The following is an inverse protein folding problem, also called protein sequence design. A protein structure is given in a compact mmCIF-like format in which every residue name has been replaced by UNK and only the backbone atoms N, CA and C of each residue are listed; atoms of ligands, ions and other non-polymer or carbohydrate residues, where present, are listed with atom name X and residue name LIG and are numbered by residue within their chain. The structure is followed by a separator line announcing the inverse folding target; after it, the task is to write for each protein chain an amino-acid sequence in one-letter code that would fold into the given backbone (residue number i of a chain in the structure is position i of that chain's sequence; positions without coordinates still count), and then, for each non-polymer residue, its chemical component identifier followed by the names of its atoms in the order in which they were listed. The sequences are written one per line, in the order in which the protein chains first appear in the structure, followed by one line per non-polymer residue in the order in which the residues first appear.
data_IF_259571281694
#
_entry.id   IF_259571281694
#
_cell.length_a   1.000
_cell.length_b   1.000
_cell.length_c   1.000
_cell.angle_alpha   90.00
_cell.angle_beta   90.00
_cell.angle_gamma   90.00
#
_symmetry.space_group_name_H-M   'P 1'
#
loop_
_entity.id
_entity.type
_entity.pdbx_description
1 polymer ?
#
# COMPACT_ATOMS: atom_id res chain seq x y z
N UNK A 1 -49.27 12.85 36.56
CA UNK A 1 -49.16 11.22 35.99
C UNK A 1 -49.09 11.50 34.11
N UNK A 2 -50.05 12.09 33.68
CA UNK A 2 -50.20 12.30 32.34
C UNK A 2 -49.07 13.02 31.43
N UNK A 3 -48.58 14.30 32.07
CA UNK A 3 -47.67 15.05 31.63
C UNK A 3 -45.62 14.07 31.60
N UNK A 4 -45.81 13.86 32.27
CA UNK A 4 -44.54 12.84 32.53
C UNK A 4 -44.76 11.92 31.21
N UNK A 5 -45.46 10.90 31.35
CA UNK A 5 -46.05 10.55 29.99
C UNK A 5 -45.91 10.91 28.39
N UNK A 6 -46.38 12.02 28.43
CA UNK A 6 -46.54 12.83 27.30
C UNK A 6 -44.93 13.46 26.97
N UNK A 7 -44.18 13.89 28.09
CA UNK A 7 -42.92 14.35 27.95
C UNK A 7 -42.04 13.24 26.98
N UNK A 8 -41.92 12.28 27.88
CA UNK A 8 -41.47 11.02 27.89
C UNK A 8 -41.08 10.63 26.55
N UNK A 9 -42.40 10.26 26.04
CA UNK A 9 -43.12 10.07 24.65
C UNK A 9 -42.57 11.29 23.51
N UNK A 10 -42.15 12.73 23.62
CA UNK A 10 -42.01 13.78 22.72
C UNK A 10 -40.37 13.42 23.05
N UNK A 11 -39.40 13.27 24.01
CA UNK A 11 -38.56 13.21 23.79
C UNK A 11 -37.73 11.83 23.19
N UNK A 12 -38.79 10.61 22.94
CA UNK A 12 -38.22 9.64 22.12
C UNK A 12 -38.56 9.62 20.98
N UNK A 13 -39.45 10.45 20.24
CA UNK A 13 -39.33 11.24 18.73
C UNK A 13 -38.56 12.14 18.59
N UNK A 14 -37.62 12.86 19.23
CA UNK A 14 -36.97 13.85 19.54
C UNK A 14 -35.44 13.37 19.06
N UNK A 15 -35.76 11.81 19.79
CA UNK A 15 -34.05 11.21 19.34
C UNK A 15 -34.29 10.34 18.35
N UNK A 16 -35.29 10.17 17.54
CA UNK A 16 -35.48 9.17 16.32
C UNK A 16 -34.65 10.69 15.15
N UNK A 17 -34.96 11.70 15.71
CA UNK A 17 -34.50 12.81 14.68
C UNK A 17 -33.30 13.12 14.57
N UNK A 18 -32.63 12.44 15.39
CA UNK A 18 -30.99 12.27 15.47
C UNK A 18 -30.39 11.51 15.42
N UNK A 19 -30.84 10.57 13.99
CA UNK A 19 -29.99 9.55 13.93
C UNK A 19 -28.89 10.49 12.81
N UNK A 20 -28.07 10.00 13.22
CA UNK A 20 -27.07 10.24 12.21
C UNK A 20 -27.07 10.17 10.73
N UNK A 21 -27.84 10.89 9.28
CA UNK A 21 -27.46 10.54 8.19
C UNK A 21 -26.00 9.83 7.72
N UNK A 22 -24.71 10.25 8.74
CA UNK A 22 -23.85 9.38 8.13
C UNK A 22 -23.70 8.27 8.30
N UNK A 23 -24.44 7.40 8.92
CA UNK A 23 -25.02 5.84 9.34
C UNK A 23 -24.90 5.44 7.91
N UNK A 24 -25.71 6.18 6.51
CA UNK A 24 -26.35 5.86 5.82
C UNK A 24 -24.94 6.02 4.27
N UNK A 25 -24.11 6.99 4.85
CA UNK A 25 -23.33 7.38 3.94
C UNK A 25 -21.82 6.35 3.72
N UNK A 26 -21.94 5.61 4.64
CA UNK A 26 -21.24 4.20 5.38
C UNK A 26 -20.75 3.16 4.00
N UNK A 27 -21.84 3.08 2.67
CA UNK A 27 -21.60 2.04 2.03
C UNK A 27 -21.90 2.61 1.02
N UNK A 28 -20.73 2.93 -0.04
CA UNK A 28 -20.77 3.02 -0.90
C UNK A 28 -20.07 1.75 -1.68
N UNK A 29 -20.86 0.83 -1.92
CA UNK A 29 -19.63 0.06 -2.67
C UNK A 29 -20.32 0.02 -3.86
N UNK A 30 -18.44 0.30 -4.25
CA UNK A 30 -17.93 1.20 -5.71
C UNK A 30 -18.35 0.33 -6.52
N UNK A 31 -19.40 0.83 -8.00
CA UNK A 31 -19.62 -0.27 -8.84
C UNK A 31 -18.44 0.20 -9.90
N UNK A 32 -17.36 -0.64 -10.49
CA UNK A 32 -16.39 -0.29 -11.05
C UNK A 32 -17.00 -0.16 -12.74
N UNK A 33 -16.40 1.24 -13.37
CA UNK A 33 -17.33 1.12 -14.94
C UNK A 33 -16.78 0.36 -15.86
N UNK A 34 -17.24 -0.29 -16.44
CA UNK A 34 -17.33 -0.98 -17.83
C UNK A 34 -17.11 -0.66 -19.07
N UNK A 35 -16.59 -1.33 -19.85
CA UNK A 35 -16.47 -1.60 -21.33
C UNK A 35 -18.02 -1.36 -22.03
N UNK A 36 -18.07 -1.26 -22.99
CA UNK A 36 -19.10 -1.51 -24.08
C UNK A 36 -19.40 -3.00 -24.06
N UNK A 37 -18.18 -3.82 -24.35
CA UNK A 37 -18.13 -5.61 -24.44
C UNK A 37 -18.35 -5.89 -22.78
N UNK A 38 -18.47 -5.19 -22.13
CA UNK A 38 -18.84 -5.70 -20.11
C UNK A 38 -17.69 -6.54 -19.81
N UNK A 39 -16.44 -5.58 -20.15
CA UNK A 39 -15.50 -5.99 -19.04
C UNK A 39 -15.06 -4.82 -17.94
N UNK A 40 -14.77 -4.69 -17.12
CA UNK A 40 -14.11 -3.58 -16.26
C UNK A 40 -12.95 -2.84 -16.92
N UNK A 41 -13.43 -1.86 -16.50
CA UNK A 41 -12.83 -0.44 -17.48
C UNK A 41 -11.67 0.01 -16.66
N UNK A 42 -10.67 -0.13 -16.99
CA UNK A 42 -9.10 0.26 -16.50
C UNK A 42 -8.80 1.24 -17.13
N UNK A 43 -9.31 2.46 -17.65
CA UNK A 43 -8.42 3.36 -18.25
C UNK A 43 -8.38 4.45 -17.28
N UNK A 44 -7.61 5.27 -17.58
CA UNK A 44 -7.48 6.69 -16.25
C UNK A 44 -5.87 6.66 -16.55
N UNK A 45 -5.47 7.45 -15.12
CA UNK A 45 -4.07 7.72 -15.41
C UNK A 45 -4.01 7.28 -13.88
N UNK A 46 -2.71 6.54 -14.18
CA UNK A 46 -2.22 5.16 -12.73
C UNK A 46 -0.79 5.98 -12.51
N UNK A 47 -0.73 5.73 -10.87
CA UNK A 47 0.61 5.93 -9.91
C UNK A 47 1.06 4.90 -9.54
N UNK A 48 2.47 4.67 -9.75
CA UNK A 48 3.33 3.42 -9.33
C UNK A 48 3.90 3.42 -8.30
N UNK A 49 3.82 4.60 -7.80
CA UNK A 49 5.07 5.28 -6.83
C UNK A 49 5.19 4.57 -5.53
N UNK A 50 5.91 4.28 -4.79
CA UNK A 50 5.48 3.64 -3.42
C UNK A 50 6.63 3.39 -2.66
N UNK A 51 7.03 3.95 -1.98
CA UNK A 51 8.05 3.17 -0.97
C UNK A 51 7.80 1.40 -0.15
N UNK A 52 6.88 0.80 -0.27
CA UNK A 52 6.44 -0.22 -0.05
C UNK A 52 7.12 -1.19 -0.76
N UNK A 53 7.90 -1.92 0.08
CA UNK A 53 9.10 -2.83 -0.14
C UNK A 53 8.72 -4.45 -1.21
N UNK A 54 9.25 -4.58 -2.15
CA UNK A 54 9.27 -5.53 -3.13
C UNK A 54 8.61 -7.11 -1.83
N UNK A 55 9.62 -7.53 -1.01
CA UNK A 55 9.39 -8.48 -0.66
C UNK A 55 9.86 -7.77 1.43
N UNK A 56 9.00 -8.89 1.98
CA UNK A 56 8.67 -7.85 3.22
C UNK A 56 9.83 -8.34 4.31
N UNK A 57 10.63 -6.96 5.03
CA UNK A 57 11.27 -6.90 5.78
C UNK A 57 11.49 -8.61 6.91
N UNK A 58 13.12 -8.64 7.22
CA UNK A 58 12.66 -10.37 7.86
C UNK A 58 12.27 -9.85 9.49
N UNK A 59 12.64 -8.31 9.73
CA UNK A 59 11.86 -7.90 11.09
C UNK A 59 10.43 -7.93 11.42
N UNK A 60 9.83 -8.15 9.81
CA UNK A 60 8.37 -7.66 10.04
C UNK A 60 7.91 -8.80 9.58
N UNK A 61 8.37 -10.06 9.11
CA UNK A 61 7.98 -11.32 8.61
C UNK A 61 6.10 -11.60 9.09
N UNK A 62 5.73 -11.50 10.50
CA UNK A 62 4.45 -11.69 10.38
C UNK A 62 3.57 -10.41 10.46
N UNK A 63 3.85 -9.46 10.34
CA UNK A 63 3.21 -7.95 10.20
C UNK A 63 2.81 -8.08 8.45
N UNK A 64 1.43 -8.23 8.29
CA UNK A 64 1.23 -7.88 7.06
C UNK A 64 1.15 -6.35 6.56
N UNK A 65 0.51 -5.49 7.72
CA UNK A 65 0.29 -3.75 7.91
C UNK A 65 0.96 -3.13 8.87
N UNK A 66 1.45 -1.89 8.64
CA UNK A 66 2.17 -1.00 9.37
C UNK A 66 0.85 -0.17 10.12
N UNK A 67 0.94 0.27 11.48
CA UNK A 67 0.23 1.47 11.67
C UNK A 67 0.12 2.24 11.26
N UNK A 68 -0.29 3.21 11.10
CA UNK A 68 0.26 4.69 10.35
C UNK A 68 1.40 5.64 10.81
N UNK A 69 1.59 5.28 12.20
CA UNK A 69 2.90 6.20 13.00
C UNK A 69 4.17 5.46 12.51
N UNK A 70 4.10 3.99 12.26
CA UNK A 70 5.18 2.79 11.77
C UNK A 70 5.10 3.06 10.34
N UNK A 71 4.31 3.43 9.30
CA UNK A 71 4.09 3.37 7.80
C UNK A 71 5.05 4.96 7.99
N UNK A 72 4.76 6.18 8.60
CA UNK A 72 5.38 7.45 8.54
C UNK A 72 6.94 7.24 8.84
N UNK A 73 7.19 6.45 9.63
CA UNK A 73 8.69 6.18 10.43
C UNK A 73 9.50 5.47 9.42
N UNK A 74 8.53 4.58 8.99
CA UNK A 74 9.38 3.82 7.97
C UNK A 74 9.81 4.38 6.48
N UNK A 75 8.99 5.31 6.49
CA UNK A 75 8.68 5.78 5.11
C UNK A 75 9.91 7.33 5.00
N UNK A 76 9.90 7.73 6.18
CA UNK A 76 11.15 8.99 6.48
C UNK A 76 12.17 8.47 6.46
N UNK A 77 12.56 7.06 7.28
CA UNK A 77 13.49 6.10 7.25
C UNK A 77 14.24 6.09 5.70
N UNK A 78 13.34 5.51 4.97
CA UNK A 78 13.78 5.28 3.65
C UNK A 78 13.70 6.40 2.39
N UNK A 79 13.44 7.61 2.42
CA UNK A 79 13.96 8.73 2.14
C UNK A 79 15.25 8.67 2.21
N UNK A 80 15.38 8.70 3.65
CA UNK A 80 16.66 9.24 4.49
C UNK A 80 17.79 8.59 3.52
N UNK A 81 17.69 6.95 4.07
CA UNK A 81 18.42 6.01 3.19
C UNK A 81 18.62 6.31 1.68
N UNK A 82 17.57 6.43 1.04
CA UNK A 82 17.56 6.48 -0.48
C UNK A 82 18.42 7.94 -1.14
N UNK A 83 18.32 8.74 -0.30
CA UNK A 83 18.74 10.38 -0.40
C UNK A 83 19.61 9.93 -1.55
N UNK A 84 20.02 10.59 -2.32
CA UNK A 84 21.09 10.77 -3.51
C UNK A 84 21.55 12.23 -2.90
N UNK A 85 21.11 13.27 -2.54
CA UNK A 85 21.71 14.19 -2.07
C UNK A 85 22.50 14.17 -0.71
N UNK A 86 23.00 13.26 0.28
CA UNK A 86 23.12 13.21 1.32
C UNK A 86 24.48 12.21 0.77
N UNK A 87 24.76 12.21 -0.51
CA UNK A 87 25.66 11.21 -0.68
C UNK A 87 26.94 11.78 -0.84
N UNK A 88 27.89 11.18 0.23
CA UNK A 88 29.65 11.47 0.28
C UNK A 88 30.33 10.55 0.42
N UNK A 89 30.23 9.61 -1.00
CA UNK A 89 30.95 8.61 -1.14
C UNK A 89 32.38 9.07 -2.09
N UNK A 90 31.97 10.37 -2.36
CA UNK A 90 33.27 10.90 -3.17
C UNK A 90 32.82 10.72 -4.76
N UNK A 91 31.83 9.46 -4.74
CA UNK A 91 31.53 9.25 -6.73
C UNK A 91 30.78 10.38 -6.98
N UNK A 92 30.90 10.45 -8.69
CA UNK A 92 30.17 10.74 -9.23
C UNK A 92 28.57 10.43 -9.31
N UNK A 93 28.16 11.09 -8.43
CA UNK A 93 26.32 10.76 -8.79
C UNK A 93 25.48 10.98 -9.57
N UNK A 94 25.26 10.97 -11.17
CA UNK A 94 24.23 11.48 -11.60
C UNK A 94 23.25 11.48 -11.16
N UNK A 95 22.43 13.09 -11.17
CA UNK A 95 21.33 13.72 -10.30
C UNK A 95 20.84 13.34 -9.39
N UNK A 96 20.03 14.48 -8.83
CA UNK A 96 19.77 14.37 -7.41
C UNK A 96 18.47 13.80 -7.31
N UNK A 97 17.55 13.93 -6.11
CA UNK A 97 16.33 13.42 -5.43
C UNK A 97 15.50 14.00 -6.42
N UNK A 98 15.08 15.19 -6.87
CA UNK A 98 14.06 15.73 -7.58
C UNK A 98 13.97 15.30 -8.93
N UNK A 99 15.24 14.34 -9.28
CA UNK A 99 14.83 13.55 -10.75
C UNK A 99 14.45 12.20 -10.31
N UNK A 100 14.21 11.22 -9.45
CA UNK A 100 14.04 10.19 -8.93
C UNK A 100 12.74 10.22 -8.54
N UNK A 101 11.26 9.79 -9.19
CA UNK A 101 9.95 9.83 -8.36
C UNK A 101 9.84 8.27 -7.80
N UNK A 102 9.97 8.38 -7.14
CA UNK A 102 9.96 6.92 -5.85
C UNK A 102 9.13 7.05 -5.33
N UNK A 103 7.95 8.25 -4.57
CA UNK A 103 7.29 8.53 -4.03
C UNK A 103 7.80 8.47 -2.34
N UNK A 104 6.69 9.08 -1.74
CA UNK A 104 7.02 9.57 -0.23
C UNK A 104 6.68 8.82 0.92
N UNK A 105 6.09 7.82 0.44
CA UNK A 105 4.85 7.06 1.35
C UNK A 105 4.95 5.43 0.88
N UNK A 106 4.62 4.32 2.33
CA UNK A 106 3.95 3.48 2.26
C UNK A 106 2.54 3.35 1.84
N UNK A 107 2.30 3.13 0.50
CA UNK A 107 0.58 2.87 -0.17
C UNK A 107 0.21 1.60 -0.73
N UNK A 108 -0.68 0.82 -0.16
CA UNK A 108 -1.46 1.00 0.79
C UNK A 108 -0.53 0.48 2.13
N UNK A 109 -0.68 0.95 3.24
CA UNK A 109 0.04 0.71 4.62
C UNK A 109 0.76 -0.88 4.59
N UNK A 110 0.98 -1.55 3.79
CA UNK A 110 1.28 -2.46 3.82
C UNK A 110 3.16 -2.93 4.06
N UNK A 111 3.45 -3.89 4.24
CA UNK A 111 4.80 -4.25 4.56
C UNK A 111 5.69 -4.44 3.48
N UNK A 112 5.12 -5.55 2.54
CA UNK A 112 5.42 -5.84 1.35
C UNK A 112 4.40 -5.44 0.45
N UNK A 113 5.19 -5.72 -1.47
CA UNK A 113 4.22 -5.57 -2.14
C UNK A 113 3.51 -7.08 -2.45
N UNK A 114 4.79 -7.85 -2.45
CA UNK A 114 4.63 -9.72 -2.38
C UNK A 114 3.81 -10.14 -1.15
N UNK A 115 2.50 -10.75 -1.58
CA UNK A 115 1.57 -10.87 -0.52
C UNK A 115 1.39 -12.77 -0.19
N UNK A 116 1.69 -13.50 -0.81
CA UNK A 116 1.96 -14.51 -1.11
C UNK A 116 3.37 -15.28 -1.18
N UNK A 117 4.28 -16.24 -0.33
CA UNK A 117 3.45 -16.89 0.44
C UNK A 117 3.19 -15.53 2.15
N UNK A 118 2.63 -15.93 3.03
CA UNK A 118 2.62 -15.30 4.26
C UNK A 118 3.06 -14.27 4.81
N UNK A 119 4.88 -14.73 4.30
CA UNK A 119 5.94 -14.12 5.17
C UNK A 119 5.98 -12.63 4.02
N UNK A 120 5.58 -12.52 2.92
CA UNK A 120 5.79 -11.44 1.97
C UNK A 120 6.98 -11.33 0.87
N UNK A 121 8.15 -12.98 0.96
CA UNK A 121 8.82 -13.16 0.42
C UNK A 121 8.77 -13.75 -0.74
N UNK A 122 9.80 -13.81 -1.62
CA UNK A 122 9.71 -14.94 -2.93
C UNK A 122 10.16 -15.65 -2.89
N UNK A 123 8.89 -16.92 -3.38
CA UNK A 123 9.70 -18.21 -2.27
C UNK A 123 10.92 -18.53 -3.56
N UNK A 124 11.80 -19.68 -2.93
CA UNK A 124 13.09 -19.85 -3.65
C UNK A 124 13.03 -20.64 -4.37
N UNK A 125 13.89 -20.65 -5.78
CA UNK A 125 13.78 -21.31 -7.01
C UNK A 125 13.38 -22.86 -7.19
N UNK A 126 12.81 -23.09 -7.84
CA UNK A 126 12.55 -24.70 -7.82
C UNK A 126 14.14 -25.11 -8.44
N UNK A 127 14.87 -25.89 -8.27
CA UNK A 127 15.85 -26.81 -9.00
C UNK A 127 16.23 -26.60 -9.98
N UNK A 128 15.21 -26.81 -11.09
CA UNK A 128 15.42 -27.22 -12.28
C UNK A 128 15.53 -25.74 -12.80
N UNK A 129 14.64 -24.82 -12.31
CA UNK A 129 14.90 -23.13 -12.51
C UNK A 129 16.55 -22.52 -11.99
N UNK A 130 16.91 -23.12 -10.99
CA UNK A 130 18.32 -22.84 -10.38
C UNK A 130 19.39 -23.18 -11.93
N UNK A 131 19.48 -24.63 -12.47
CA UNK A 131 20.20 -25.44 -13.28
C UNK A 131 19.81 -24.22 -14.62
N UNK A 132 19.04 -23.86 -15.23
CA UNK A 132 18.49 -22.85 -16.00
C UNK A 132 19.39 -21.56 -15.92
N UNK A 133 18.99 -21.16 -14.58
CA UNK A 133 19.89 -19.35 -14.37
C UNK A 133 21.58 -19.88 -14.78
N UNK A 134 21.43 -20.59 -14.12
CA UNK A 134 23.16 -21.47 -13.68
C UNK A 134 23.95 -21.32 -15.57
N UNK A 135 23.01 -21.87 -16.05
CA UNK A 135 23.40 -22.21 -17.24
C UNK A 135 23.54 -21.07 -18.12
N UNK A 136 22.43 -20.43 -18.37
CA UNK A 136 22.33 -19.11 -18.92
C UNK A 136 23.80 -17.96 -18.69
N UNK A 137 23.70 -17.76 -17.19
CA UNK A 137 24.75 -17.21 -16.25
C UNK A 137 26.08 -18.01 -17.27
N UNK A 138 26.57 -18.94 -17.69
CA UNK A 138 27.68 -19.50 -17.68
C UNK A 138 28.33 -19.29 -19.49
N UNK A 139 26.67 -19.46 -20.13
CA UNK A 139 26.68 -18.94 -21.82
C UNK A 139 27.09 -17.75 -21.98
N UNK A 140 26.37 -16.73 -21.08
CA UNK A 140 26.69 -15.35 -21.57
C UNK A 140 28.16 -15.15 -21.58
N UNK A 141 28.92 -14.50 -22.75
CA UNK A 141 29.92 -13.96 -22.51
C UNK A 141 30.15 -12.88 -21.72
N UNK A 142 31.17 -13.28 -20.76
CA UNK A 142 31.79 -11.29 -20.32
C UNK A 142 32.46 -10.54 -20.88
N UNK A 143 31.68 -9.66 -20.93
CA UNK A 143 31.54 -8.21 -21.56
C UNK A 143 33.22 -7.91 -20.42
#
# INVERSE_FOLDING_TARGET
MRHRVLILSLAAVAAGLFLPAGAVAQSESYTAPRTAWGAPDLQGVWDFRSLTPMERPTDLAETETFTEEAAAEFSEATIRRRSRDNDTSGRVVPYNDFWFDEGISVTPARTSLVVAPPDGRIPPLTPPTERLIAEVRRARPRV
#
